data_IF_812814056522
#
_entry.id   IF_812814056522
#
_cell.length_a   1.000
_cell.length_b   1.000
_cell.length_c   1.000
_cell.angle_alpha   90.00
_cell.angle_beta   90.00
_cell.angle_gamma   90.00
#
_symmetry.space_group_name_H-M   'P 1'
#
loop_
_entity.id
_entity.type
_entity.pdbx_description
1 polymer ?
#
# COMPACT_ATOMS: atom_id res chain seq x y z
N UNK A 1 61.29 3.08 36.39
CA UNK A 1 60.30 4.04 36.15
C UNK A 1 59.54 3.35 35.30
N UNK A 2 58.52 3.55 36.23
CA UNK A 2 56.81 3.32 35.60
C UNK A 2 56.21 4.23 34.68
N UNK A 3 55.88 3.44 33.58
CA UNK A 3 54.32 4.37 32.88
C UNK A 3 53.13 3.35 32.55
N UNK A 4 52.04 3.16 32.83
CA UNK A 4 51.33 2.26 32.68
C UNK A 4 50.43 3.24 31.65
N UNK A 5 50.41 2.22 30.63
CA UNK A 5 49.23 2.50 29.34
C UNK A 5 48.07 2.09 29.61
N UNK A 6 46.91 2.56 29.43
CA UNK A 6 45.52 2.35 29.68
C UNK A 6 44.85 2.09 28.72
N UNK A 7 44.76 0.64 27.95
CA UNK A 7 43.73 0.33 27.34
C UNK A 7 42.50 0.94 27.34
N UNK A 8 42.47 1.71 26.69
CA UNK A 8 40.69 2.27 26.45
C UNK A 8 40.08 1.63 25.33
N UNK A 9 39.18 0.60 26.03
CA UNK A 9 38.23 -0.06 25.23
C UNK A 9 37.30 0.66 24.28
N UNK A 10 36.39 0.53 23.42
CA UNK A 10 35.32 0.68 22.74
C UNK A 10 34.35 -0.05 22.81
N UNK A 11 33.60 0.67 24.01
CA UNK A 11 31.80 0.14 24.25
C UNK A 11 31.51 -0.73 23.00
N UNK A 12 30.82 -1.97 22.96
CA UNK A 12 30.28 -2.26 21.82
C UNK A 12 28.62 -1.32 22.04
N UNK A 13 28.67 -0.56 20.79
CA UNK A 13 27.18 -0.11 21.11
C UNK A 13 26.49 -1.39 20.54
N UNK A 14 25.13 -1.47 21.51
CA UNK A 14 24.50 -2.35 21.18
C UNK A 14 23.80 -2.04 19.78
N UNK A 15 23.71 -2.68 18.89
CA UNK A 15 23.30 -2.69 18.03
C UNK A 15 22.04 -4.14 17.81
N UNK A 16 20.52 -3.25 18.31
CA UNK A 16 19.54 -4.01 18.68
C UNK A 16 18.69 -3.38 17.34
N UNK A 17 18.86 -3.98 15.99
CA UNK A 17 18.05 -4.21 15.23
C UNK A 17 16.79 -4.68 15.66
N UNK A 18 15.95 -4.04 15.24
CA UNK A 18 14.68 -4.21 16.19
C UNK A 18 14.21 -4.75 14.91
N UNK A 19 13.84 -6.16 14.08
CA UNK A 19 13.36 -6.67 13.83
C UNK A 19 11.79 -6.74 13.71
N UNK A 20 11.16 -5.29 13.31
CA UNK A 20 9.62 -5.53 13.00
C UNK A 20 9.14 -6.28 12.20
N UNK A 21 8.41 -6.94 12.95
CA UNK A 21 8.16 -8.59 12.22
C UNK A 21 6.51 -7.93 11.31
N UNK A 22 6.61 -8.85 10.62
CA UNK A 22 6.22 -8.51 8.89
C UNK A 22 4.27 -7.88 9.21
N UNK A 23 4.03 -7.70 10.36
CA UNK A 23 2.31 -7.69 10.99
C UNK A 23 2.29 -6.69 10.71
N UNK A 24 3.23 -5.68 11.23
CA UNK A 24 2.87 -4.42 11.86
C UNK A 24 3.02 -3.48 10.63
N UNK A 25 3.56 -2.98 9.49
CA UNK A 25 3.12 -2.10 8.80
C UNK A 25 1.84 -1.56 8.75
N UNK A 26 0.53 -2.35 9.19
CA UNK A 26 -0.87 -1.69 9.05
C UNK A 26 -0.78 -0.79 10.05
N UNK A 27 0.20 -0.62 11.32
CA UNK A 27 0.10 0.47 12.47
C UNK A 27 1.09 2.12 12.14
N UNK A 28 2.29 1.41 11.32
CA UNK A 28 2.49 2.29 10.33
C UNK A 28 2.13 3.52 10.19
N UNK A 29 1.09 3.32 9.49
CA UNK A 29 0.06 4.12 8.74
C UNK A 29 -0.98 4.49 9.18
N UNK A 30 -1.39 4.03 11.33
CA UNK A 30 -2.36 4.75 12.12
C UNK A 30 -1.61 5.34 12.64
N UNK A 31 -0.50 5.38 13.16
CA UNK A 31 0.48 6.36 13.92
C UNK A 31 0.76 7.57 13.19
N UNK A 32 0.75 7.57 11.69
CA UNK A 32 0.86 9.00 11.13
C UNK A 32 -0.32 9.40 10.85
N UNK A 33 -1.08 10.24 12.28
CA UNK A 33 -1.91 11.02 12.35
C UNK A 33 -1.94 12.23 11.49
N UNK A 34 -2.45 11.98 10.13
CA UNK A 34 -2.77 12.76 8.92
C UNK A 34 -3.27 14.15 9.69
N UNK A 35 -2.24 15.17 10.04
CA UNK A 35 -3.28 16.50 10.10
C UNK A 35 -3.91 16.94 9.03
N UNK A 36 -4.95 17.18 8.77
CA UNK A 36 -5.51 17.86 7.25
C UNK A 36 -5.26 18.95 6.25
N UNK A 37 -4.13 19.63 7.10
CA UNK A 37 -3.37 20.45 6.72
C UNK A 37 -1.61 20.38 6.21
N UNK A 38 -1.17 19.69 6.01
CA UNK A 38 0.41 19.58 5.56
C UNK A 38 0.11 19.61 3.66
N UNK A 39 -0.16 20.86 3.39
CA UNK A 39 0.55 21.87 2.07
C UNK A 39 2.04 22.15 2.43
N UNK A 40 2.55 21.52 1.83
CA UNK A 40 4.32 22.60 2.01
C UNK A 40 3.98 24.08 1.77
N UNK A 41 4.66 24.79 2.26
CA UNK A 41 4.18 25.93 2.30
C UNK A 41 4.81 27.09 1.53
N UNK A 42 5.95 26.43 1.23
CA UNK A 42 7.23 26.69 0.29
C UNK A 42 6.53 26.18 -1.52
N UNK A 43 6.41 25.61 -1.33
CA UNK A 43 6.08 24.53 -2.51
C UNK A 43 4.78 24.41 -3.10
N UNK A 44 3.52 24.58 -2.37
CA UNK A 44 2.12 24.32 -2.16
C UNK A 44 1.91 22.91 -3.04
N UNK A 45 2.88 22.17 -2.45
CA UNK A 45 3.18 20.58 -2.85
C UNK A 45 2.02 19.79 -1.50
N UNK A 46 1.26 19.01 -2.01
CA UNK A 46 0.61 18.17 -0.69
C UNK A 46 1.59 16.94 -0.35
N UNK A 47 1.85 16.94 1.04
CA UNK A 47 2.92 16.14 1.17
C UNK A 47 1.89 14.61 1.45
N UNK A 48 3.22 13.81 1.27
CA UNK A 48 2.78 12.58 1.10
C UNK A 48 1.37 11.41 2.12
N UNK A 49 1.78 12.28 3.33
CA UNK A 49 0.73 11.66 4.68
C UNK A 49 -0.69 12.51 4.41
N UNK A 50 -1.01 13.68 3.31
CA UNK A 50 -2.62 13.67 3.49
C UNK A 50 -3.28 12.81 2.46
N UNK A 51 -2.33 12.33 1.24
CA UNK A 51 -3.15 11.66 0.85
C UNK A 51 -3.13 9.99 0.91
N UNK A 52 -2.33 9.58 1.66
CA UNK A 52 -2.41 8.28 2.65
C UNK A 52 -3.47 8.38 3.40
N UNK A 53 -3.67 9.01 4.28
CA UNK A 53 -4.81 9.56 4.93
C UNK A 53 -6.21 9.66 3.94
N UNK A 54 -6.42 10.38 3.28
CA UNK A 54 -7.29 10.61 2.40
C UNK A 54 -7.71 9.77 1.61
N UNK A 55 -6.16 8.31 1.48
CA UNK A 55 -7.26 7.32 0.76
C UNK A 55 -7.74 6.32 1.79
N UNK A 56 -7.00 5.96 3.00
CA UNK A 56 -7.59 5.08 4.25
C UNK A 56 -8.89 4.95 4.70
N UNK A 57 -9.10 6.84 4.63
CA UNK A 57 -10.58 6.55 5.19
C UNK A 57 -11.66 6.64 4.07
N UNK A 58 -11.94 6.06 3.15
CA UNK A 58 -12.78 5.55 1.77
C UNK A 58 -12.14 3.96 2.01
N UNK A 59 -11.58 3.61 2.98
CA UNK A 59 -11.53 1.91 2.99
C UNK A 59 -12.13 1.44 4.45
N UNK A 60 -13.41 0.48 3.81
CA UNK A 60 -13.74 -0.51 5.31
C UNK A 60 -12.92 -1.30 5.15
N UNK A 61 -12.35 -1.49 6.54
CA UNK A 61 -11.57 -3.05 6.93
C UNK A 61 -12.20 -3.90 7.53
N UNK A 62 -12.11 -5.28 7.41
CA UNK A 62 -12.65 -6.40 7.90
C UNK A 62 -11.31 -7.11 7.88
N UNK A 63 -11.72 -8.43 8.49
CA UNK A 63 -10.84 -9.39 8.67
C UNK A 63 -10.38 -10.03 7.38
N UNK A 64 -11.28 -9.99 6.72
CA UNK A 64 -11.41 -10.92 4.75
C UNK A 64 -10.60 -9.53 4.08
N UNK A 65 -11.63 -8.94 3.17
CA UNK A 65 -11.63 -8.05 2.22
C UNK A 65 -11.18 -6.74 2.76
N UNK A 66 -10.59 -5.74 2.35
CA UNK A 66 -10.72 -4.54 2.53
C UNK A 66 -11.32 -3.47 1.31
N UNK A 67 -12.46 -3.23 1.30
CA UNK A 67 -13.58 -2.65 0.17
C UNK A 67 -13.07 -0.80 0.37
N UNK A 68 -12.77 -1.01 -1.15
CA UNK A 68 -12.91 0.73 -1.41
C UNK A 68 -14.43 1.09 -1.56
N UNK A 69 -14.63 2.26 -0.84
CA UNK A 69 -15.90 2.42 -0.86
C UNK A 69 -16.11 4.21 -1.04
N UNK A 70 -14.89 4.48 -1.95
CA UNK A 70 -14.66 5.93 -3.03
C UNK A 70 -15.48 5.07 -4.57
N UNK A 71 -15.11 6.25 -5.38
CA UNK A 71 -15.91 6.13 -6.70
C UNK A 71 -15.50 4.93 -7.36
N UNK A 72 -16.02 3.88 -8.17
CA UNK A 72 -15.64 2.47 -8.38
C UNK A 72 -16.08 3.15 -10.10
N UNK A 73 -15.02 2.49 -11.00
CA UNK A 73 -15.76 2.47 -12.53
C UNK A 73 -16.96 1.26 -12.71
N UNK A 74 -17.17 1.12 -13.94
CA UNK A 74 -17.92 0.27 -14.71
C UNK A 74 -17.74 -1.20 -14.25
N UNK A 75 -16.59 -1.88 -14.47
CA UNK A 75 -16.20 -2.95 -14.09
C UNK A 75 -16.03 -2.98 -12.07
N UNK A 76 -16.04 -2.22 -11.30
CA UNK A 76 -16.41 -2.34 -10.17
C UNK A 76 -15.09 -2.20 -9.19
N UNK A 77 -13.93 -1.32 -10.72
CA UNK A 77 -13.05 -1.36 -9.62
C UNK A 77 -12.98 0.08 -8.97
N UNK A 78 -11.90 0.39 -7.43
CA UNK A 78 -12.24 1.58 -7.39
C UNK A 78 -10.97 2.44 -8.22
N UNK A 79 -11.44 3.95 -7.81
CA UNK A 79 -10.90 4.54 -8.59
C UNK A 79 -10.55 6.11 -7.10
N UNK A 80 -9.23 6.26 -7.29
CA UNK A 80 -8.48 7.00 -6.46
C UNK A 80 -8.21 8.22 -6.80
N UNK A 81 -8.19 9.39 -6.65
CA UNK A 81 -7.87 10.93 -7.40
C UNK A 81 -6.24 11.19 -6.53
N UNK A 82 -5.45 11.25 -7.11
CA UNK A 82 -4.19 11.47 -6.74
C UNK A 82 -3.57 12.82 -7.24
N UNK A 83 -3.27 13.58 -6.70
CA UNK A 83 -2.17 14.95 -6.75
C UNK A 83 -0.79 15.06 -6.40
N UNK A 84 -0.18 15.26 -7.96
CA UNK A 84 1.40 15.55 -7.62
C UNK A 84 1.77 16.79 -7.69
N UNK A 85 0.91 17.66 -7.92
CA UNK A 85 0.88 19.43 -7.53
C UNK A 85 -0.49 20.37 -7.96
N UNK A 86 -0.33 21.01 -6.87
CA UNK A 86 -1.85 22.45 -7.31
C UNK A 86 -2.53 21.74 -8.01
N UNK A 87 -3.47 21.83 -8.53
CA UNK A 87 -4.53 21.97 -9.22
C UNK A 87 -4.58 20.71 -10.77
N UNK A 88 -3.20 19.94 -10.44
CA UNK A 88 -2.71 18.90 -10.99
C UNK A 88 -3.56 17.34 -11.07
N UNK A 89 -4.25 16.86 -10.99
CA UNK A 89 -4.91 15.53 -10.50
C UNK A 89 -4.88 14.21 -11.36
N UNK A 90 -4.78 13.16 -11.22
CA UNK A 90 -4.36 12.12 -12.12
C UNK A 90 -5.86 10.91 -11.28
N UNK A 91 -6.13 9.78 -11.96
CA UNK A 91 -7.04 8.85 -11.40
C UNK A 91 -6.10 7.78 -11.28
N UNK A 92 -5.78 7.04 -10.29
CA UNK A 92 -5.71 5.89 -10.12
C UNK A 92 -6.56 4.42 -10.36
N UNK A 93 -5.77 3.39 -10.09
CA UNK A 93 -6.60 2.04 -9.79
C UNK A 93 -6.27 2.12 -7.69
N UNK A 94 -7.21 2.11 -7.36
CA UNK A 94 -6.93 2.25 -5.55
C UNK A 94 -6.49 1.10 -4.91
N UNK A 95 -6.44 -0.30 -5.35
CA UNK A 95 -5.91 -1.14 -5.43
C UNK A 95 -4.47 -1.02 -5.57
N UNK A 96 -4.22 -0.47 -6.45
CA UNK A 96 -2.53 -0.25 -7.75
C UNK A 96 -2.38 0.76 -6.13
N UNK A 97 -2.28 1.73 -6.01
CA UNK A 97 -2.27 2.41 -4.93
C UNK A 97 -2.06 1.72 -3.37
N UNK A 98 -2.91 0.74 -2.79
CA UNK A 98 -2.49 0.61 -1.66
C UNK A 98 -1.73 -0.50 -2.42
N UNK A 99 -1.50 -0.91 -3.11
CA UNK A 99 -0.17 -1.96 -3.51
C UNK A 99 0.88 -1.27 -3.42
N UNK A 100 1.31 0.08 -4.16
CA UNK A 100 2.56 0.29 -4.40
C UNK A 100 2.61 1.35 -3.48
N UNK A 101 1.82 1.52 -2.60
CA UNK A 101 2.10 2.30 -1.38
C UNK A 101 3.02 1.53 -0.16
N UNK A 102 2.73 -0.02 -0.38
CA UNK A 102 3.22 -1.13 0.91
C UNK A 102 4.51 -1.95 0.21
N UNK A 103 3.92 -1.98 -1.07
CA UNK A 103 5.63 -3.18 -1.53
C UNK A 103 5.97 -2.33 -2.80
N UNK A 104 5.83 -0.86 -2.99
CA UNK A 104 6.29 -0.24 -4.09
C UNK A 104 6.03 -0.02 -5.38
N UNK A 105 6.58 -0.11 -6.75
CA UNK A 105 5.98 0.33 -7.74
C UNK A 105 5.71 -1.70 -8.53
N UNK A 106 4.31 -1.56 -8.92
CA UNK A 106 4.24 -2.89 -9.93
C UNK A 106 5.45 -3.01 -10.89
N UNK A 107 5.97 -4.27 -10.50
CA UNK A 107 7.15 -4.52 -11.77
C UNK A 107 6.60 -3.89 -13.34
N UNK A 108 7.55 -3.49 -13.70
CA UNK A 108 7.07 -3.32 -15.81
C UNK A 108 6.35 -4.50 -16.44
N UNK A 109 5.38 -4.40 -17.43
CA UNK A 109 4.99 -5.73 -17.60
C UNK A 109 3.71 -6.28 -17.01
N UNK A 110 3.43 -6.06 -15.74
CA UNK A 110 2.25 -6.83 -14.46
C UNK A 110 1.27 -6.12 -14.41
N UNK A 111 0.98 -6.67 -14.16
CA UNK A 111 -0.97 -5.74 -13.65
C UNK A 111 -0.94 -6.70 -12.11
N UNK A 112 -2.06 -6.54 -11.35
CA UNK A 112 -2.39 -6.70 -10.21
C UNK A 112 -3.83 -7.43 -10.58
N UNK A 113 -3.58 -9.00 -10.04
CA UNK A 113 -4.96 -10.00 -9.76
C UNK A 113 -5.46 -9.54 -8.60
N UNK A 114 -6.75 -9.89 -8.14
CA UNK A 114 -7.04 -10.08 -7.26
C UNK A 114 -7.57 -11.55 -6.68
N UNK A 115 -6.67 -12.17 -6.13
CA UNK A 115 -6.92 -12.92 -5.68
C UNK A 115 -8.04 -13.78 -4.88
N UNK A 116 -8.51 -12.86 -4.28
CA UNK A 116 -10.24 -12.97 -3.11
C UNK A 116 -10.80 -12.85 -4.55
N UNK A 117 -10.88 -12.78 -5.45
CA UNK A 117 -11.81 -12.25 -6.77
C UNK A 117 -12.87 -10.65 -6.37
N UNK A 118 -12.63 -10.19 -5.79
CA UNK A 118 -13.44 -8.75 -5.31
C UNK A 118 -12.90 -7.87 -6.25
N UNK A 119 -13.61 -7.42 -7.08
CA UNK A 119 -12.86 -6.11 -7.60
C UNK A 119 -12.75 -4.73 -6.77
N UNK A 120 -13.60 -4.88 -5.82
CA UNK A 120 -12.92 -3.20 -5.07
C UNK A 120 -12.49 -3.79 -3.58
N UNK A 121 -11.72 -4.89 -3.80
CA UNK A 121 -10.13 -4.50 -2.65
C UNK A 121 -9.18 -4.10 -3.05
N UNK A 122 -8.88 -3.63 -2.21
CA UNK A 122 -7.66 -2.89 -1.50
C UNK A 122 -6.53 -3.19 -0.75
N UNK A 123 -6.87 -4.74 0.12
CA UNK A 123 -6.31 -5.14 0.93
C UNK A 123 -4.91 -5.88 0.24
N UNK A 124 -3.58 -5.39 0.60
CA UNK A 124 -2.53 -5.90 -0.10
C UNK A 124 -2.58 -7.16 -0.56
N UNK A 125 -2.17 -7.72 0.58
CA UNK A 125 -2.32 -9.27 1.16
C UNK A 125 -3.29 -10.15 -0.15
N UNK A 126 -4.38 -9.35 -0.50
CA UNK A 126 -5.13 -9.92 -1.76
C UNK A 126 -4.65 -9.76 -2.71
N UNK A 127 -3.55 -8.97 -3.12
CA UNK A 127 -3.33 -8.70 -4.82
C UNK A 127 -1.86 -9.43 -4.48
N UNK A 128 -1.67 -9.76 -6.63
CA UNK A 128 -0.87 -10.33 -7.13
C UNK A 128 -0.51 -9.78 -8.03
N UNK A 129 1.55 -9.56 -8.40
CA UNK A 129 1.92 -9.11 -9.50
C UNK A 129 1.74 -10.17 -10.32
N UNK A 130 0.94 -10.17 -11.36
CA UNK A 130 0.78 -11.24 -12.51
C UNK A 130 0.84 -10.71 -14.07
N UNK A 131 1.13 -11.61 -14.98
CA UNK A 131 1.35 -11.15 -16.04
C UNK A 131 -0.79 -11.38 -16.62
N UNK A 132 -0.68 -10.36 -17.65
CA UNK A 132 -2.02 -9.97 -18.33
C UNK A 132 -2.66 -11.17 -18.54
N UNK A 133 -1.61 -12.56 -19.38
CA UNK A 133 -2.35 -13.74 -19.58
C UNK A 133 -2.75 -14.51 -18.45
N UNK A 134 -1.93 -14.48 -17.48
CA UNK A 134 -2.21 -15.37 -16.23
C UNK A 134 -3.69 -14.73 -15.70
N UNK A 135 -3.42 -13.01 -15.48
CA UNK A 135 -4.75 -12.78 -15.11
C UNK A 135 -6.04 -12.95 -15.47
N UNK A 136 -5.88 -13.17 -17.07
CA UNK A 136 -6.90 -13.35 -17.66
C UNK A 136 -7.59 -15.25 -17.47
N UNK A 137 -6.72 -15.64 -17.43
CA UNK A 137 -6.98 -17.18 -17.62
C UNK A 137 -7.55 -17.46 -15.51
N UNK A 138 -6.98 -17.17 -14.80
CA UNK A 138 -7.46 -16.84 -13.10
C UNK A 138 -8.96 -16.53 -13.26
N UNK A 139 -9.22 -15.07 -14.06
CA UNK A 139 -10.71 -14.45 -14.25
C UNK A 139 -11.48 -15.60 -15.04
N UNK A 140 -11.22 -16.11 -15.68
CA UNK A 140 -12.22 -17.38 -16.44
C UNK A 140 -11.83 -18.58 -15.23
N UNK A 141 -11.03 -19.23 -15.08
CA UNK A 141 -11.20 -20.29 -14.26
C UNK A 141 -12.37 -20.05 -13.11
N UNK A 142 -12.18 -18.62 -12.48
CA UNK A 142 -13.48 -17.97 -11.52
C UNK A 142 -14.70 -18.00 -11.58
N UNK A 143 -15.07 -17.48 -12.83
CA UNK A 143 -16.31 -17.56 -13.58
C UNK A 143 -16.84 -19.10 -13.98
N UNK A 144 -15.74 -19.88 -14.33
CA UNK A 144 -16.66 -21.68 -14.65
C UNK A 144 -17.00 -22.16 -13.50
N UNK A 145 -16.29 -21.67 -12.14
CA UNK A 145 -16.28 -22.13 -10.79
C UNK A 145 -17.49 -21.44 -10.55
N UNK A 146 -17.89 -20.35 -10.61
CA UNK A 146 -19.11 -19.60 -10.08
C UNK A 146 -20.25 -20.29 -10.97
N UNK A 147 -20.25 -20.63 -12.19
CA UNK A 147 -21.28 -20.74 -13.00
C UNK A 147 -21.92 -22.51 -12.71
N UNK A 148 -21.20 -23.34 -11.85
CA UNK A 148 -21.65 -24.59 -11.87
C UNK A 148 -22.26 -25.33 -10.25
N UNK A 149 -23.24 -23.96 -10.34
CA UNK A 149 -24.00 -24.33 -9.25
C UNK A 149 -25.09 -25.11 -10.23
N UNK A 150 -25.47 -26.41 -9.85
CA UNK A 150 -26.95 -27.40 -10.03
C UNK A 150 -28.17 -26.24 -9.68
#
# INVERSE_FOLDING_TARGET
>A
MSAAGRHDQPSEADDRTTEVAEGDRTLLYRLQGASSRDIDRDTGRFLPGDTAARFWTQVERSDGCWLWRGHRNRDGYGQFKVTDRPGHYRTVRAHRWAWEATHGPVPAGLTLDHLCGQTACVRPDHLEPCTNAENLRRRHARRRSEGTTP
#
